data_IF_240164743936
#
_entry.id   IF_240164743936
#
_cell.length_a   1.000
_cell.length_b   1.000
_cell.length_c   1.000
_cell.angle_alpha   90.00
_cell.angle_beta   90.00
_cell.angle_gamma   90.00
#
_symmetry.space_group_name_H-M   'P 1'
#
loop_
_entity.id
_entity.type
_entity.pdbx_description
1 polymer ?
#
# COMPACT_ATOMS: atom_id res chain seq x y z
N UNK A 1 12.32 4.37 -20.90
CA UNK A 1 10.93 4.31 -19.87
C UNK A 1 10.09 5.14 -20.62
N UNK A 2 9.00 4.52 -20.31
CA UNK A 2 7.58 4.79 -21.18
C UNK A 2 6.73 5.20 -20.36
N UNK A 3 6.76 6.94 -20.44
CA UNK A 3 5.65 7.80 -19.34
C UNK A 3 4.17 7.87 -20.33
N UNK A 4 3.29 7.27 -19.08
CA UNK A 4 1.58 6.77 -19.50
C UNK A 4 1.31 8.38 -18.99
N UNK A 5 0.47 9.09 -19.20
CA UNK A 5 -0.08 10.25 -19.15
C UNK A 5 -1.75 10.02 -18.56
N UNK A 6 -2.06 10.34 -17.60
CA UNK A 6 -3.77 10.21 -16.94
C UNK A 6 -4.59 11.47 -16.88
N UNK A 7 -5.73 11.09 -17.41
CA UNK A 7 -6.90 12.15 -17.70
C UNK A 7 -7.09 12.42 -16.15
N UNK A 8 -6.81 13.94 -16.09
CA UNK A 8 -7.08 14.88 -14.37
C UNK A 8 -8.42 14.53 -13.90
N UNK A 9 -9.24 14.17 -14.01
CA UNK A 9 -10.70 14.14 -13.69
C UNK A 9 -11.07 12.22 -13.05
N UNK A 10 -10.13 11.95 -11.48
CA UNK A 10 -10.09 11.18 -11.29
C UNK A 10 -9.82 12.44 -9.52
N UNK A 11 -10.93 12.63 -9.05
CA UNK A 11 -11.24 13.19 -7.37
C UNK A 11 -10.52 12.00 -6.48
N UNK A 12 -9.29 11.77 -5.74
CA UNK A 12 -8.90 10.89 -5.02
C UNK A 12 -10.05 10.49 -3.96
N UNK A 13 -10.61 9.88 -3.89
CA UNK A 13 -11.57 9.38 -2.82
C UNK A 13 -10.68 8.73 -1.35
N UNK A 14 -10.46 9.69 -0.70
CA UNK A 14 -9.81 9.62 0.24
C UNK A 14 -10.24 8.42 0.96
N UNK A 15 -8.88 6.90 0.76
CA UNK A 15 -9.80 6.07 1.67
C UNK A 15 -8.32 5.97 3.02
N UNK A 16 -8.85 6.07 4.05
CA UNK A 16 -8.31 5.84 5.66
C UNK A 16 -7.49 5.07 5.52
N UNK A 17 -7.16 3.90 4.77
CA UNK A 17 -6.36 2.87 4.77
C UNK A 17 -5.34 3.31 3.52
N UNK A 18 -4.03 3.37 3.61
CA UNK A 18 -2.66 3.38 2.49
C UNK A 18 -2.28 2.81 1.75
N UNK A 19 -3.05 1.32 2.30
CA UNK A 19 -3.07 0.31 1.43
C UNK A 19 -4.41 -0.75 1.04
N UNK A 20 -4.34 -0.59 -0.16
CA UNK A 20 -5.63 -1.56 -0.59
C UNK A 20 -5.51 -2.99 -1.61
N UNK A 21 -5.94 -3.79 -1.33
CA UNK A 21 -6.07 -4.41 -2.16
C UNK A 21 -7.05 -5.00 -3.29
N UNK A 22 -7.38 -4.80 -4.42
CA UNK A 22 -8.71 -5.00 -5.09
C UNK A 22 -9.07 -6.23 -5.65
N UNK A 23 -9.59 -7.08 -5.22
CA UNK A 23 -9.42 -8.78 -6.00
C UNK A 23 -9.73 -8.91 -7.02
N UNK A 24 -10.99 -7.75 -7.93
CA UNK A 24 -11.43 -7.82 -9.12
C UNK A 24 -10.42 -7.98 -10.02
N UNK A 25 -9.48 -6.87 -9.84
CA UNK A 25 -8.56 -6.44 -10.69
C UNK A 25 -7.31 -6.98 -10.85
N UNK A 26 -7.04 -7.90 -9.55
CA UNK A 26 -5.84 -8.26 -8.92
C UNK A 26 -4.28 -7.52 -8.68
N UNK A 27 -5.29 -5.89 -8.28
CA UNK A 27 -4.11 -4.85 -8.16
C UNK A 27 -4.15 -4.59 -6.50
N UNK A 28 -2.83 -4.11 -6.34
CA UNK A 28 -2.23 -4.01 -4.68
C UNK A 28 -1.61 -2.51 -5.03
N UNK A 29 -3.16 -1.27 -4.61
CA UNK A 29 -3.33 -0.02 -4.01
C UNK A 29 -2.07 0.35 -2.85
N UNK A 30 -1.04 1.22 -3.06
CA UNK A 30 -0.20 1.94 -1.98
C UNK A 30 -0.17 3.62 -2.27
N UNK A 31 -0.98 4.08 -1.45
CA UNK A 31 -1.04 5.53 -1.80
C UNK A 31 0.08 6.23 -0.37
N UNK A 32 1.25 7.22 -0.97
CA UNK A 32 2.35 7.53 -0.20
C UNK A 32 1.50 8.84 0.53
N UNK A 33 0.88 9.65 -0.67
CA UNK A 33 0.52 11.04 -0.27
C UNK A 33 -0.95 11.31 -0.73
N UNK A 34 -1.38 11.87 -0.33
CA UNK A 34 -3.03 12.27 -0.69
C UNK A 34 -2.79 13.92 -1.94
N UNK A 35 -1.46 13.56 -2.26
CA UNK A 35 -1.30 14.51 -3.33
C UNK A 35 -2.29 14.17 -4.70
N UNK A 36 -2.63 14.91 -5.77
CA UNK A 36 -2.89 14.46 -6.98
C UNK A 36 -1.69 13.89 -7.67
N UNK A 37 -1.89 12.73 -8.96
CA UNK A 37 -0.62 12.50 -9.97
C UNK A 37 -0.93 12.67 -11.16
N UNK A 38 -0.14 12.62 -11.90
CA UNK A 38 -0.19 13.41 -13.14
C UNK A 38 0.35 12.25 -14.07
N UNK A 39 1.25 11.64 -14.27
CA UNK A 39 1.83 10.10 -15.09
C UNK A 39 1.61 9.23 -13.75
N UNK A 40 1.97 7.97 -14.62
CA UNK A 40 2.51 6.76 -14.25
C UNK A 40 3.85 6.33 -15.24
N UNK A 41 4.78 5.53 -14.44
CA UNK A 41 6.18 5.27 -14.87
C UNK A 41 6.22 3.84 -14.33
N UNK A 42 5.79 2.95 -15.37
CA UNK A 42 6.03 1.36 -15.46
C UNK A 42 7.64 0.64 -15.24
N UNK A 43 8.25 0.66 -14.12
CA UNK A 43 9.05 -0.38 -14.00
C UNK A 43 9.54 -1.49 -14.98
N UNK A 44 8.26 -2.13 -15.37
CA UNK A 44 8.73 -3.37 -16.31
C UNK A 44 8.51 -4.70 -15.35
N UNK A 45 8.21 -4.55 -14.17
CA UNK A 45 8.14 -5.32 -13.25
C UNK A 45 6.47 -5.72 -12.27
N UNK A 46 5.85 -5.43 -13.12
CA UNK A 46 4.18 -5.08 -12.63
C UNK A 46 4.02 -4.30 -11.52
N UNK A 47 4.87 -2.97 -11.31
CA UNK A 47 4.96 -1.93 -10.60
C UNK A 47 4.50 -0.68 -11.35
N UNK A 48 3.68 -0.16 -11.22
CA UNK A 48 3.75 1.32 -12.15
C UNK A 48 3.44 2.51 -10.62
N UNK A 49 4.44 3.30 -10.52
CA UNK A 49 4.50 4.61 -9.80
C UNK A 49 3.89 5.66 -10.46
N UNK A 50 3.26 6.48 -9.24
CA UNK A 50 2.47 7.05 -9.90
C UNK A 50 3.19 8.32 -9.46
N UNK A 51 3.37 9.69 -9.81
CA UNK A 51 4.01 10.90 -9.84
C UNK A 51 3.41 11.91 -9.98
N UNK A 52 3.36 13.03 -9.01
CA UNK A 52 3.38 14.62 -9.12
C UNK A 52 3.75 15.09 -10.61
N UNK A 53 3.23 16.33 -11.29
CA UNK A 53 4.09 16.76 -11.88
C UNK A 53 5.67 16.92 -11.80
N UNK A 54 6.07 17.44 -10.10
CA UNK A 54 7.54 17.76 -10.00
C UNK A 54 8.19 16.47 -9.52
N UNK A 55 7.78 15.25 -10.19
CA UNK A 55 8.53 13.94 -10.26
C UNK A 55 8.39 13.87 -8.65
N UNK A 56 7.47 14.12 -7.47
CA UNK A 56 7.21 13.48 -6.51
C UNK A 56 6.27 12.26 -6.41
N UNK A 57 6.49 11.11 -6.05
CA UNK A 57 6.03 9.55 -5.95
C UNK A 57 4.84 9.76 -4.99
N UNK A 58 3.94 9.47 -5.33
CA UNK A 58 2.55 9.82 -4.78
C UNK A 58 1.34 8.35 -4.49
N UNK A 59 1.51 7.49 -5.46
CA UNK A 59 0.97 6.28 -5.31
C UNK A 59 1.44 5.16 -6.13
N UNK A 60 1.38 4.22 -5.61
CA UNK A 60 2.31 2.61 -6.47
C UNK A 60 0.95 1.86 -6.55
N UNK A 61 1.38 1.12 -7.96
CA UNK A 61 0.31 0.17 -7.96
C UNK A 61 1.00 -1.24 -8.64
N UNK A 62 0.55 -2.25 -7.76
CA UNK A 62 1.41 -3.56 -8.42
C UNK A 62 0.38 -4.81 -8.83
N UNK A 63 0.61 -4.93 -9.81
CA UNK A 63 -0.19 -5.67 -10.69
C UNK A 63 0.07 -7.07 -10.81
N UNK A 64 -1.31 -7.41 -10.76
CA UNK A 64 -1.23 -9.16 -10.25
C UNK A 64 -0.41 -9.40 -9.37
N UNK A 65 -0.99 -8.66 -8.13
CA UNK A 65 -0.73 -8.84 -6.97
C UNK A 65 -0.24 -10.66 -6.46
N UNK A 66 -1.66 -11.30 -6.50
CA UNK A 66 -1.60 -12.17 -6.31
C UNK A 66 -0.85 -13.18 -6.30
N UNK A 67 -0.44 -12.76 -7.88
CA UNK A 67 0.90 -13.52 -8.44
C UNK A 67 2.46 -13.05 -7.74
N UNK A 68 3.13 -11.71 -7.55
CA UNK A 68 4.04 -10.95 -7.01
C UNK A 68 4.41 -11.74 -5.79
N UNK A 69 3.38 -11.63 -5.17
CA UNK A 69 3.43 -12.39 -3.64
C UNK A 69 4.12 -13.70 -3.70
N UNK A 70 3.08 -14.62 -4.46
CA UNK A 70 3.94 -15.96 -4.89
C UNK A 70 4.96 -16.11 -5.48
N UNK A 71 5.70 -15.20 -6.30
CA UNK A 71 7.09 -15.23 -7.05
C UNK A 71 8.01 -14.52 -5.62
N UNK A 72 7.90 -13.68 -4.71
CA UNK A 72 7.83 -12.84 -3.63
C UNK A 72 8.83 -14.21 -2.77
N UNK A 73 8.16 -15.33 -3.13
CA UNK A 73 8.94 -16.17 -2.46
C UNK A 73 8.44 -16.89 -0.83
N UNK A 74 8.90 -18.16 -0.02
CA UNK A 74 8.92 -17.87 1.09
C UNK A 74 9.41 -17.44 2.41
N UNK A 75 10.01 -16.71 1.59
CA UNK A 75 11.15 -15.65 2.65
C UNK A 75 10.03 -14.52 2.68
N UNK A 76 9.61 -14.15 1.98
CA UNK A 76 8.68 -12.67 2.28
C UNK A 76 7.52 -13.23 2.64
N UNK A 77 7.53 -14.44 2.60
CA UNK A 77 5.75 -14.85 3.75
C UNK A 77 6.04 -15.10 5.03
N UNK A 78 7.49 -16.13 5.52
CA UNK A 78 8.28 -15.69 6.81
C UNK A 78 7.85 -14.09 7.42
N UNK A 79 8.34 -13.48 6.72
CA UNK A 79 8.98 -12.21 6.97
C UNK A 79 7.15 -11.17 7.25
N UNK A 80 6.90 -11.59 6.46
CA UNK A 80 5.47 -11.10 6.56
C UNK A 80 4.08 -11.42 7.90
N UNK A 81 4.89 -12.74 8.10
CA UNK A 81 3.51 -13.56 9.53
C UNK A 81 4.27 -13.02 10.55
N UNK A 82 5.49 -13.28 10.48
CA UNK A 82 6.23 -12.80 11.44
C UNK A 82 6.09 -10.68 11.82
N UNK A 83 5.91 -10.03 11.17
CA UNK A 83 5.43 -9.07 11.17
C UNK A 83 3.79 -8.69 11.98
N UNK A 84 3.05 -9.30 11.05
CA UNK A 84 1.89 -9.61 11.80
C UNK A 84 1.73 -10.11 13.08
N UNK A 85 2.37 -11.40 13.42
CA UNK A 85 2.72 -11.80 14.92
C UNK A 85 2.83 -10.90 16.40
N UNK A 86 3.89 -9.81 15.21
CA UNK A 86 4.35 -8.61 16.05
C UNK A 86 2.92 -7.85 16.54
N UNK A 87 2.34 -7.21 15.37
CA UNK A 87 0.97 -6.10 15.53
C UNK A 87 0.59 -6.81 16.66
N UNK A 88 -0.07 -7.56 16.56
CA UNK A 88 -0.97 -8.55 17.28
C UNK A 88 -0.90 -8.70 18.99
N UNK A 89 0.91 -8.84 18.94
CA UNK A 89 1.49 -9.19 20.49
C UNK A 89 1.83 -7.28 20.99
N UNK A 90 1.53 -6.06 20.32
CA UNK A 90 1.36 -4.87 20.65
C UNK A 90 0.12 -4.83 21.17
N UNK A 91 -0.94 -5.00 20.70
CA UNK A 91 -2.51 -4.47 20.97
C UNK A 91 -2.70 -5.48 22.25
N UNK A 92 -2.00 -6.64 22.84
CA UNK A 92 -1.99 -6.88 24.38
C UNK A 92 -1.23 -6.32 25.32
N UNK A 93 -0.95 -5.10 25.44
CA UNK A 93 -0.62 -4.56 26.81
C UNK A 93 -1.99 -3.62 27.04
N UNK A 94 -3.08 -4.42 27.87
CA UNK A 94 -3.90 -3.86 28.38
C UNK A 94 -3.26 -2.92 30.02
N UNK A 95 -2.90 -1.73 29.66
CA UNK A 95 -2.99 -0.94 30.77
C UNK A 95 -3.88 -1.29 32.17
N UNK A 96 -3.93 -1.90 32.47
CA UNK A 96 -4.65 -2.16 33.77
C UNK A 96 -5.01 -0.71 34.55
N UNK A 97 -6.72 -0.53 34.51
CA UNK A 97 -7.24 0.89 34.84
C UNK A 97 -7.19 0.48 36.49
N UNK A 98 -6.15 1.41 37.02
CA UNK A 98 -6.11 1.10 38.66
C UNK A 98 -7.14 2.22 38.99
N UNK A 99 -8.43 1.83 39.22
CA UNK A 99 -9.34 2.66 39.65
C UNK A 99 -9.10 2.58 41.07
N UNK A 100 -8.34 3.86 41.77
CA UNK A 100 -8.29 4.21 43.29
C UNK A 100 -9.99 4.28 43.67
N UNK A 101 -10.72 3.40 44.44
CA UNK A 101 -11.49 3.41 45.13
C UNK A 101 -11.62 3.74 46.06
N UNK A 102 -12.09 5.49 46.36
CA UNK A 102 -12.15 5.88 47.74
C UNK A 102 -12.90 5.64 48.23
#
# INVERSE_FOLDING_TARGET
>A
MNKQSFSKNKKNVFRKNKIIYEPEDDVLNIWLSDKPYEYGEDDGNLIITHYTKDDEPVYIEVLFASRFFKDAGPDFSKRAKKAEDKIKNVHTISIPLEIKKT
#
